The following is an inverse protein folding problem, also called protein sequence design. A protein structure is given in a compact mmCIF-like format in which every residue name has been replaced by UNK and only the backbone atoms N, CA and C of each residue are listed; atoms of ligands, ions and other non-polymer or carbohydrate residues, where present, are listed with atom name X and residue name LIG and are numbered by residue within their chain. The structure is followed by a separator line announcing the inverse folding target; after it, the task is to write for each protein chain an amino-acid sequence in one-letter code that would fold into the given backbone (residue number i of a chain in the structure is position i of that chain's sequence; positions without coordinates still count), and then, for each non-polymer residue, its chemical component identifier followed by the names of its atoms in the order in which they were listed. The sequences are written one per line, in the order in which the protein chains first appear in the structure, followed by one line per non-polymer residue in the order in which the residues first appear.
data_IF_018846472506
#
_entry.id   IF_018846472506
#
_cell.length_a   1.000
_cell.length_b   1.000
_cell.length_c   1.000
_cell.angle_alpha   90.00
_cell.angle_beta   90.00
_cell.angle_gamma   90.00
#
_symmetry.space_group_name_H-M   'P 1'
#
loop_
_entity.id
_entity.type
_entity.pdbx_description
1 polymer ?
#
# COMPACT_ATOMS: atom_id res chain seq x y z
N UNK A 1 -4.44 -9.69 -8.89
CA UNK A 1 -4.75 -8.52 -10.02
C UNK A 1 -5.98 -7.23 -9.38
N UNK A 2 -4.94 -6.17 -8.54
CA UNK A 2 -5.68 -5.62 -7.79
C UNK A 2 -6.64 -4.44 -8.85
N UNK A 3 -6.40 -4.01 -10.12
CA UNK A 3 -7.37 -3.52 -10.53
C UNK A 3 -7.98 -4.40 -11.35
N UNK A 4 -8.11 -5.59 -11.65
CA UNK A 4 -9.46 -6.12 -11.89
C UNK A 4 -10.43 -6.04 -10.52
N UNK A 5 -10.11 -6.58 -9.42
CA UNK A 5 -10.81 -6.42 -8.25
C UNK A 5 -11.48 -5.19 -8.27
N UNK A 6 -10.74 -3.84 -7.95
CA UNK A 6 -11.45 -2.57 -8.04
C UNK A 6 -12.17 -2.30 -9.11
N UNK A 7 -12.17 -2.86 -10.45
CA UNK A 7 -13.34 -2.90 -11.34
C UNK A 7 -14.34 -3.29 -11.08
N UNK A 8 -14.73 -4.91 -10.51
CA UNK A 8 -15.41 -5.59 -10.94
C UNK A 8 -16.15 -5.35 -9.01
N UNK A 9 -15.94 -4.77 -7.94
CA UNK A 9 -16.60 -4.41 -6.93
C UNK A 9 -16.43 -2.66 -6.72
N UNK A 10 -16.01 -2.10 -7.56
CA UNK A 10 -15.95 -0.56 -7.44
C UNK A 10 -17.01 0.27 -6.28
N UNK A 11 -18.03 -0.19 -6.96
CA UNK A 11 -19.60 0.40 -6.77
C UNK A 11 -19.52 0.02 -4.66
N UNK A 12 -19.15 -0.50 -4.35
CA UNK A 12 -18.86 -1.67 -3.44
C UNK A 12 -17.34 -1.41 -2.14
N UNK A 13 -16.67 -0.32 -2.71
CA UNK A 13 -15.71 -0.14 -1.92
C UNK A 13 -15.86 1.40 -1.31
N UNK A 14 -16.02 1.22 0.05
CA UNK A 14 -16.24 2.26 0.84
C UNK A 14 -15.32 2.81 1.71
N UNK A 15 -14.27 2.21 1.77
CA UNK A 15 -12.66 2.93 2.36
C UNK A 15 -11.81 1.44 1.97
N UNK A 16 -10.34 2.55 2.04
CA UNK A 16 -9.02 1.23 1.63
C UNK A 16 -8.06 1.65 2.81
N UNK A 17 -7.24 0.57 2.51
CA UNK A 17 -5.86 0.71 3.27
C UNK A 17 -4.66 1.01 2.28
N UNK A 18 -3.74 1.90 2.31
CA UNK A 18 -2.59 1.91 1.56
C UNK A 18 -1.71 1.35 2.26
N UNK A 19 -1.22 0.16 1.99
CA UNK A 19 0.08 -0.59 2.56
C UNK A 19 0.59 -1.52 1.59
N UNK A 20 1.91 -1.22 1.53
CA UNK A 20 2.53 -1.96 0.79
C UNK A 20 3.74 -3.13 1.30
N UNK A 21 3.82 -4.17 0.45
CA UNK A 21 4.41 -4.72 0.44
C UNK A 21 5.99 -5.27 -0.32
N UNK A 22 7.19 -5.84 0.11
CA UNK A 22 8.55 -5.91 -0.65
C UNK A 22 7.91 -7.71 -0.30
N UNK A 23 8.09 -8.57 -1.41
CA UNK A 23 8.46 -9.85 -1.15
C UNK A 23 9.70 -11.00 -1.01
N UNK A 24 10.07 -11.21 0.14
CA UNK A 24 10.67 -11.58 0.32
C UNK A 24 10.73 -13.24 -0.76
N UNK A 25 11.72 -13.51 -1.75
CA UNK A 25 11.46 -14.38 -2.67
C UNK A 25 12.05 -15.83 -2.44
N UNK A 26 13.32 -15.53 -1.31
CA UNK A 26 13.91 -16.93 -0.96
C UNK A 26 13.22 -17.01 -0.23
N UNK A 27 12.64 -15.94 1.29
CA UNK A 27 12.00 -16.35 2.23
C UNK A 27 10.76 -17.64 1.96
N UNK A 28 9.96 -16.51 0.83
CA UNK A 28 8.56 -17.68 -0.12
C UNK A 28 9.13 -18.93 -0.16
N UNK A 29 10.17 -19.30 -1.50
CA UNK A 29 10.86 -20.65 -1.71
C UNK A 29 10.79 -21.39 -0.47
N UNK A 30 11.90 -20.89 0.54
CA UNK A 30 12.28 -22.03 1.95
C UNK A 30 11.03 -22.41 2.54
N UNK A 31 10.00 -21.02 2.86
CA UNK A 31 9.29 -21.37 3.93
C UNK A 31 8.04 -21.73 3.53
N UNK A 32 7.31 -21.24 2.64
CA UNK A 32 6.26 -21.52 1.79
C UNK A 32 5.37 -20.05 1.77
N UNK A 33 4.34 -20.35 1.47
CA UNK A 33 3.44 -19.07 1.32
C UNK A 33 2.66 -19.10 2.76
N UNK A 34 2.44 -20.48 3.13
CA UNK A 34 1.55 -20.63 4.53
C UNK A 34 2.55 -20.41 5.91
N UNK A 35 3.52 -19.82 5.48
CA UNK A 35 4.11 -19.68 6.71
C UNK A 35 3.79 -18.63 7.40
N UNK A 36 3.85 -18.72 8.88
CA UNK A 36 3.96 -17.81 9.70
C UNK A 36 4.61 -16.42 9.86
N UNK A 37 4.47 -15.45 10.48
CA UNK A 37 5.16 -14.44 10.59
C UNK A 37 5.32 -13.88 9.51
N UNK A 38 7.34 -13.06 9.24
CA UNK A 38 7.76 -12.63 8.64
C UNK A 38 8.35 -13.05 7.37
N UNK A 39 7.98 -14.65 7.03
CA UNK A 39 9.03 -15.81 6.28
C UNK A 39 8.96 -15.10 4.94
N UNK A 40 8.54 -14.70 4.38
CA UNK A 40 8.50 -14.12 3.12
C UNK A 40 7.94 -12.49 3.28
N UNK A 41 7.12 -12.01 3.84
CA UNK A 41 6.77 -10.77 4.08
C UNK A 41 7.18 -9.54 4.50
N UNK A 42 7.38 -8.35 3.92
CA UNK A 42 8.31 -7.20 4.56
C UNK A 42 7.60 -6.53 4.09
N UNK A 43 6.73 -5.72 5.10
CA UNK A 43 6.32 -4.74 4.97
C UNK A 43 6.60 -3.29 5.08
N UNK A 44 6.47 -2.61 3.88
CA UNK A 44 6.29 -1.37 3.55
C UNK A 44 5.91 -0.42 3.41
N UNK A 45 6.09 1.06 3.60
CA UNK A 45 5.57 1.94 3.84
C UNK A 45 5.30 2.46 2.16
N UNK A 46 3.75 2.93 1.81
CA UNK A 46 3.37 2.99 0.21
C UNK A 46 4.31 3.37 -0.57
N UNK A 47 4.67 2.80 -1.65
CA UNK A 47 5.61 3.31 -2.72
C UNK A 47 6.95 2.93 -2.49
N UNK A 48 7.39 1.92 -1.44
CA UNK A 48 8.73 1.04 -1.24
C UNK A 48 8.47 -0.32 -0.91
N UNK A 49 7.72 -0.55 -1.68
CA UNK A 49 7.42 -2.24 -1.80
C UNK A 49 7.08 -2.48 -3.24
N UNK A 50 5.87 -3.55 -3.79
CA UNK A 50 5.59 -4.21 -4.92
C UNK A 50 4.59 -3.48 -5.91
N UNK A 51 3.43 -2.70 -4.74
CA UNK A 51 2.46 -2.63 -5.55
C UNK A 51 2.52 -1.06 -6.61
N UNK A 52 1.99 -0.92 -7.69
CA UNK A 52 1.86 -0.22 -8.60
C UNK A 52 0.61 0.49 -8.45
N UNK A 53 1.24 1.96 -7.33
CA UNK A 53 0.39 2.66 -7.08
C UNK A 53 -0.18 3.64 -7.78
N UNK A 54 0.38 3.83 -8.43
CA UNK A 54 -0.33 4.64 -9.83
C UNK A 54 -1.54 3.67 -10.51
N UNK A 55 -1.31 2.38 -10.76
CA UNK A 55 -2.34 2.36 -11.76
C UNK A 55 -3.26 2.13 -10.56
N UNK A 56 -3.06 1.52 -9.70
CA UNK A 56 -4.37 1.55 -7.85
C UNK A 56 -5.29 2.88 -8.16
N UNK A 57 -4.63 4.24 -7.72
CA UNK A 57 -5.05 5.11 -7.66
C UNK A 57 -5.91 5.27 -8.66
N UNK A 58 -5.43 5.29 -9.91
CA UNK A 58 -6.02 5.46 -11.49
C UNK A 58 -7.39 4.77 -11.63
N UNK A 59 -7.09 3.64 -11.00
CA UNK A 59 -8.39 2.50 -10.63
C UNK A 59 -9.79 2.56 -10.40
N UNK A 60 -8.68 3.64 -9.05
CA UNK A 60 -10.13 3.34 -8.33
C UNK A 60 -10.74 5.23 -8.82
N UNK A 61 -9.91 5.81 -9.19
CA UNK A 61 -10.28 7.26 -9.61
C UNK A 61 -11.54 6.78 -10.62
N UNK A 62 -11.43 6.03 -11.58
CA UNK A 62 -11.93 4.93 -12.78
C UNK A 62 -13.21 5.28 -12.65
N UNK A 63 -13.35 4.15 -11.10
CA UNK A 63 -15.11 3.78 -11.07
C UNK A 63 -15.53 4.91 -9.69
N UNK A 64 -14.63 5.72 -9.89
CA UNK A 64 -15.74 6.98 -8.82
C UNK A 64 -15.81 6.95 -7.72
N UNK A 65 -14.74 6.05 -7.24
CA UNK A 65 -14.23 6.18 -5.54
C UNK A 65 -13.55 7.58 -5.44
N UNK A 66 -14.47 7.70 -4.32
CA UNK A 66 -14.35 9.21 -3.61
C UNK A 66 -14.09 8.98 -2.05
N UNK A 67 -13.42 8.34 -1.28
CA UNK A 67 -13.38 8.18 -0.15
C UNK A 67 -11.78 8.45 0.14
N UNK A 68 -11.68 8.29 1.65
CA UNK A 68 -10.35 7.63 2.05
C UNK A 68 -9.55 7.16 1.40
N UNK A 69 -7.98 7.27 1.36
CA UNK A 69 -6.73 6.27 1.31
C UNK A 69 -6.24 6.32 2.80
N UNK A 70 -6.34 5.41 3.78
CA UNK A 70 -5.84 5.50 5.43
C UNK A 70 -4.37 5.15 4.76
N UNK A 71 -3.24 5.30 5.25
CA UNK A 71 -2.00 5.06 5.19
C UNK A 71 -2.13 4.30 6.02
N UNK A 72 -1.34 2.87 5.97
CA UNK A 72 -1.11 2.10 7.01
C UNK A 72 0.40 1.88 7.53
N UNK A 73 1.08 2.29 8.62
CA UNK A 73 2.42 2.10 8.48
C UNK A 73 2.87 1.05 9.37
N UNK A 74 3.47 -0.03 8.60
CA UNK A 74 4.00 -0.88 9.03
C UNK A 74 5.38 -0.85 8.15
N UNK A 75 6.48 -0.17 8.42
CA UNK A 75 7.87 -0.58 7.81
C UNK A 75 8.89 -0.57 9.01
N UNK A 76 8.93 -1.27 9.49
CA UNK A 76 10.53 -1.44 10.14
C UNK A 76 11.48 -0.57 10.33
N UNK A 77 12.38 0.05 8.88
CA UNK A 77 12.98 1.26 8.60
C UNK A 77 12.53 2.22 9.25
N UNK A 78 11.14 2.49 9.24
CA UNK A 78 10.72 3.54 10.15
C UNK A 78 10.15 3.31 11.20
N UNK A 79 10.54 2.52 11.87
CA UNK A 79 10.02 2.50 13.36
C UNK A 79 11.40 2.90 14.38
N UNK A 80 11.03 2.66 15.97
CA UNK A 80 11.65 2.48 17.17
C UNK A 80 11.74 3.77 17.58
N UNK A 81 11.31 4.95 16.87
CA UNK A 81 11.45 6.27 18.10
C UNK A 81 10.30 7.19 17.01
N UNK A 82 9.46 7.76 17.69
CA UNK A 82 8.46 8.64 17.54
C UNK A 82 8.85 9.72 16.30
N UNK A 83 10.11 9.87 15.91
CA UNK A 83 10.73 11.08 14.72
C UNK A 83 10.61 9.90 13.95
N UNK A 84 11.13 9.10 13.44
CA UNK A 84 11.06 7.85 12.33
C UNK A 84 9.01 7.54 12.55
N UNK A 85 8.15 7.42 13.10
CA UNK A 85 6.97 6.82 13.07
C UNK A 85 6.65 8.30 12.23
N UNK A 86 6.97 9.73 12.45
CA UNK A 86 6.26 10.48 11.92
C UNK A 86 6.85 10.89 10.70
N UNK A 87 7.74 10.59 10.12
CA UNK A 87 8.71 10.33 8.92
C UNK A 87 8.39 9.57 8.24
N UNK A 88 8.12 8.38 8.69
CA UNK A 88 7.54 7.55 7.59
C UNK A 88 6.06 7.53 7.30
N UNK A 89 5.13 8.74 8.31
CA UNK A 89 3.75 8.55 7.69
C UNK A 89 3.99 10.19 6.57
N UNK A 90 4.56 11.29 6.85
CA UNK A 90 4.99 12.28 5.76
C UNK A 90 5.63 11.72 3.99
N UNK A 91 6.67 10.92 4.09
CA UNK A 91 7.37 9.97 2.93
C UNK A 91 5.75 9.46 2.43
N UNK A 92 4.88 8.42 3.17
CA UNK A 92 4.21 7.95 2.86
C UNK A 92 2.28 8.51 1.98
N UNK A 93 2.32 9.48 2.83
CA UNK A 93 1.71 10.77 2.47
C UNK A 93 1.87 11.08 0.72
N UNK A 94 3.25 11.65 1.09
CA UNK A 94 3.77 12.32 -0.03
C UNK A 94 3.72 11.49 -1.44
N UNK A 95 3.79 9.98 -1.16
CA UNK A 95 3.90 9.43 -2.29
C UNK A 95 2.51 9.15 -3.06
N UNK A 96 1.85 9.07 -1.85
CA UNK A 96 0.34 8.90 -2.80
C UNK A 96 -0.16 10.08 -2.81
N UNK A 97 0.03 11.27 -2.16
CA UNK A 97 -0.62 12.54 -2.85
C UNK A 97 0.12 12.88 -4.15
N UNK A 98 1.33 12.52 -4.43
CA UNK A 98 1.40 13.14 -5.88
C UNK A 98 0.81 12.37 -6.96
N UNK A 99 0.25 10.97 -6.99
CA UNK A 99 -0.62 9.92 -7.19
C UNK A 99 -2.18 10.37 -7.80
N UNK A 100 -2.64 11.71 -6.50
CA UNK A 100 -3.71 12.21 -6.94
C UNK A 100 -4.41 13.10 -7.89
N UNK A 101 -5.27 12.66 -8.56
CA UNK A 101 -5.67 13.88 -9.50
C UNK A 101 -5.79 15.53 -8.98
N UNK A 102 -5.39 16.33 -9.69
CA UNK A 102 -5.43 17.64 -9.04
C UNK A 102 -6.65 17.77 -9.19
N UNK A 103 -7.67 18.33 -8.07
CA UNK A 103 -9.04 19.02 -7.95
C UNK A 103 -8.78 20.39 -8.68
N UNK A 104 -8.60 21.09 -9.45
CA UNK A 104 -8.90 22.95 -9.53
C UNK A 104 -10.21 23.10 -8.78
#
# INVERSE_FOLDING_TARGET
DIERVIREFGSRIYHTHVKDMEIDREGLYNNGIMSGGIGWQRPRLPGYGEINWANFVATLSQVGYDGVLCIEHEDRRFEGTNDLVKQGFLIARNQIAALLPMTL
#
